data_IF_224465250388
#
_entry.id   IF_224465250388
#
_cell.length_a   1.000
_cell.length_b   1.000
_cell.length_c   1.000
_cell.angle_alpha   90.00
_cell.angle_beta   90.00
_cell.angle_gamma   90.00
#
_symmetry.space_group_name_H-M   'P 1'
#
loop_
_entity.id
_entity.type
_entity.pdbx_description
1 polymer ?
#
# COMPACT_ATOMS: atom_id res chain seq x y z
N UNK A 1 -1.54 -34.67 20.02
CA UNK A 1 -1.92 -33.68 20.74
C UNK A 1 -1.91 -32.64 22.17
N UNK A 2 -1.34 -33.78 23.28
CA UNK A 2 -1.19 -33.02 24.65
C UNK A 2 0.07 -32.48 24.35
N UNK A 3 1.15 -31.95 23.84
CA UNK A 3 1.99 -31.08 23.29
C UNK A 3 1.54 -30.01 22.54
N UNK A 4 0.61 -30.00 21.85
CA UNK A 4 -0.33 -28.69 20.80
C UNK A 4 -1.07 -28.08 22.00
N UNK A 5 -1.85 -29.06 22.96
CA UNK A 5 -2.68 -28.31 23.49
C UNK A 5 -1.74 -27.36 25.05
N UNK A 6 -0.87 -28.33 25.50
CA UNK A 6 0.22 -27.67 26.41
C UNK A 6 0.67 -26.45 25.75
N UNK A 7 0.81 -26.15 24.76
CA UNK A 7 1.38 -25.11 24.25
C UNK A 7 0.35 -24.15 23.37
N UNK A 8 -1.02 -23.76 23.77
CA UNK A 8 -1.94 -23.16 22.67
C UNK A 8 -1.90 -21.73 22.21
N UNK A 9 -1.06 -21.23 23.86
CA UNK A 9 -1.02 -19.35 23.92
C UNK A 9 0.52 -19.00 22.83
N UNK A 10 1.37 -20.16 22.51
CA UNK A 10 2.84 -20.17 22.39
C UNK A 10 2.33 -19.19 20.38
N UNK A 11 3.17 -18.51 20.14
CA UNK A 11 3.03 -17.49 18.96
C UNK A 11 3.63 -18.82 17.83
N UNK A 12 4.35 -19.36 18.18
CA UNK A 12 4.69 -20.40 17.42
C UNK A 12 4.61 -21.90 17.17
N UNK A 13 3.31 -22.43 18.09
CA UNK A 13 2.40 -23.41 17.78
C UNK A 13 1.57 -23.70 16.97
N UNK A 14 1.90 -24.12 16.18
CA UNK A 14 1.38 -24.26 14.88
C UNK A 14 0.65 -25.66 14.73
N UNK A 15 -0.51 -26.08 14.59
CA UNK A 15 -1.04 -27.02 14.15
C UNK A 15 -0.31 -28.35 13.33
N UNK A 16 0.16 -29.53 13.79
CA UNK A 16 1.24 -30.09 13.56
C UNK A 16 0.49 -31.27 12.09
N UNK A 17 -0.03 -30.48 11.24
CA UNK A 17 -0.70 -31.08 10.17
C UNK A 17 -0.04 -32.24 9.24
N UNK A 18 1.63 -31.60 9.00
CA UNK A 18 2.72 -32.03 8.52
C UNK A 18 2.80 -33.66 9.23
N UNK A 19 2.91 -33.46 10.37
CA UNK A 19 3.46 -34.28 11.27
C UNK A 19 2.58 -35.52 11.32
N UNK A 20 1.43 -35.07 11.38
CA UNK A 20 0.57 -36.19 11.46
C UNK A 20 -0.14 -37.01 10.43
N UNK A 21 0.07 -35.71 9.01
CA UNK A 21 0.28 -36.63 7.53
C UNK A 21 1.51 -37.65 7.62
N UNK A 22 2.61 -37.65 7.99
CA UNK A 22 3.58 -38.54 8.17
C UNK A 22 3.37 -39.79 8.89
N UNK A 23 2.66 -39.53 10.08
CA UNK A 23 2.44 -40.74 10.36
C UNK A 23 1.37 -41.49 9.68
N UNK A 24 0.79 -41.44 9.12
CA UNK A 24 -0.76 -41.54 8.77
C UNK A 24 -0.39 -42.45 7.06
N UNK A 25 0.89 -41.76 6.29
CA UNK A 25 1.19 -42.12 5.50
C UNK A 25 2.53 -43.68 5.60
N UNK A 26 2.84 -43.21 6.44
CA UNK A 26 4.29 -44.27 7.22
C UNK A 26 3.30 -45.35 7.78
N UNK A 27 2.23 -45.77 8.58
CA UNK A 27 1.39 -46.11 8.71
C UNK A 27 0.63 -47.59 7.30
N UNK A 28 -0.08 -46.46 6.37
CA UNK A 28 -0.29 -46.78 5.56
C UNK A 28 0.90 -47.71 4.56
N UNK A 29 2.43 -47.06 4.37
CA UNK A 29 3.01 -47.96 3.72
C UNK A 29 3.01 -49.68 4.42
N UNK A 30 3.06 -49.63 5.23
CA UNK A 30 2.62 -51.17 6.36
C UNK A 30 2.25 -52.06 5.84
N UNK A 31 0.99 -51.67 5.24
CA UNK A 31 -0.56 -52.54 4.82
C UNK A 31 0.43 -52.83 3.00
N UNK A 32 0.80 -54.28 3.35
CA UNK A 32 0.31 -55.13 2.20
C UNK A 32 -0.35 -54.83 1.10
N UNK A 33 -1.68 -55.52 1.69
CA UNK A 33 -3.05 -55.71 0.92
C UNK A 33 -3.50 -54.34 0.51
N UNK A 34 -4.20 -54.54 -0.67
CA UNK A 34 -5.11 -53.15 -0.78
C UNK A 34 -6.40 -53.13 -0.34
N UNK A 35 -7.22 -54.33 0.14
CA UNK A 35 -8.36 -54.13 0.78
C UNK A 35 -8.15 -53.60 2.25
N UNK A 36 -6.92 -53.79 2.75
CA UNK A 36 -6.42 -53.66 4.11
C UNK A 36 -6.76 -51.85 4.21
N UNK A 37 -5.49 -51.58 3.47
CA UNK A 37 -5.38 -50.04 3.27
C UNK A 37 -6.74 -49.09 2.93
N UNK A 38 -7.85 -50.21 2.18
CA UNK A 38 -9.20 -49.12 1.66
C UNK A 38 -10.45 -49.10 3.20
N UNK A 39 -9.68 -49.85 4.04
CA UNK A 39 -10.78 -50.29 5.43
C UNK A 39 -10.09 -48.96 6.27
N UNK A 40 -8.47 -49.45 6.14
CA UNK A 40 -7.68 -47.89 7.03
C UNK A 40 -7.92 -46.56 6.68
N UNK A 41 -7.94 -46.46 5.35
CA UNK A 41 -8.12 -45.01 5.05
C UNK A 41 -9.67 -44.55 4.90
N UNK A 42 -11.06 -45.64 5.18
CA UNK A 42 -12.33 -44.91 5.49
C UNK A 42 -12.27 -45.12 6.66
N UNK A 43 -11.69 -45.77 7.71
CA UNK A 43 -11.80 -45.37 9.70
C UNK A 43 -10.59 -43.66 9.70
N UNK A 44 -9.76 -43.65 8.91
CA UNK A 44 -8.83 -42.37 9.32
C UNK A 44 -9.29 -41.40 8.30
N UNK A 45 -10.51 -41.34 7.40
CA UNK A 45 -10.87 -39.84 6.50
C UNK A 45 -10.96 -39.02 7.30
N UNK A 46 -11.80 -39.12 8.45
CA UNK A 46 -11.79 -37.96 9.35
C UNK A 46 -10.72 -37.14 10.21
N UNK A 47 -9.64 -38.10 10.28
CA UNK A 47 -8.50 -37.46 10.35
C UNK A 47 -7.68 -36.85 8.69
N UNK A 48 -7.94 -37.28 8.01
CA UNK A 48 -6.85 -36.97 7.06
C UNK A 48 -7.85 -35.98 6.15
N UNK A 49 -8.67 -35.59 6.26
CA UNK A 49 -10.04 -34.65 5.92
C UNK A 49 -9.14 -33.23 6.92
N UNK A 50 -9.35 -33.45 8.24
CA UNK A 50 -8.94 -32.42 9.64
C UNK A 50 -7.33 -31.77 8.63
N UNK A 51 -6.16 -32.55 8.39
CA UNK A 51 -4.69 -32.69 8.64
C UNK A 51 -5.18 -32.30 6.80
N UNK A 52 -6.03 -32.28 5.83
CA UNK A 52 -5.41 -31.74 4.39
C UNK A 52 -6.01 -30.00 4.99
N UNK A 53 -7.07 -29.98 5.44
CA UNK A 53 -7.80 -28.74 5.85
C UNK A 53 -7.16 -27.87 6.03
N UNK A 54 -6.14 -27.94 7.23
CA UNK A 54 -4.95 -27.37 7.76
C UNK A 54 -4.06 -26.80 7.48
N UNK A 55 -3.60 -27.50 6.29
CA UNK A 55 -1.83 -28.09 5.79
C UNK A 55 -1.41 -26.57 5.83
N UNK A 56 -2.11 -25.74 5.42
CA UNK A 56 -1.57 -23.85 5.35
C UNK A 56 -1.86 -23.13 6.87
N UNK A 57 -1.78 -23.98 7.89
CA UNK A 57 -1.93 -23.58 9.06
C UNK A 57 -3.30 -22.58 9.02
N UNK A 58 -4.12 -22.05 10.25
CA UNK A 58 -5.20 -20.99 10.25
C UNK A 58 -5.88 -20.53 9.06
N UNK A 59 -4.53 -19.72 8.72
CA UNK A 59 -4.59 -18.53 8.10
C UNK A 59 -4.89 -19.04 6.64
N UNK A 60 -4.64 -19.93 6.24
CA UNK A 60 -4.44 -20.89 4.84
C UNK A 60 -5.81 -21.41 4.92
N UNK A 61 -6.89 -22.21 6.31
CA UNK A 61 -7.85 -22.47 6.47
C UNK A 61 -8.80 -21.15 5.96
N UNK A 62 -8.75 -20.19 6.89
CA UNK A 62 -9.79 -18.75 7.11
C UNK A 62 -9.70 -18.62 5.27
N UNK A 63 -8.74 -18.30 4.84
CA UNK A 63 -8.62 -17.80 3.18
C UNK A 63 -9.40 -19.08 2.42
N UNK A 64 -9.07 -20.07 2.01
CA UNK A 64 -9.98 -21.53 1.46
C UNK A 64 -11.59 -21.01 1.65
N UNK A 65 -12.09 -21.47 3.46
CA UNK A 65 -13.27 -20.95 3.21
C UNK A 65 -13.62 -19.76 2.84
N UNK A 66 -13.38 -18.42 3.10
CA UNK A 66 -13.75 -17.28 2.37
C UNK A 66 -14.28 -17.39 0.76
N UNK A 67 -13.03 -18.07 -0.04
CA UNK A 67 -12.96 -18.34 -1.43
C UNK A 67 -14.04 -19.55 -1.58
N UNK A 68 -14.22 -19.93 -1.13
CA UNK A 68 -15.42 -21.37 -1.09
C UNK A 68 -16.68 -20.53 -1.17
N UNK A 69 -16.96 -19.37 0.10
CA UNK A 69 -18.04 -19.07 0.37
C UNK A 69 -18.22 -17.72 -0.83
N UNK A 70 -17.45 -17.51 -1.14
CA UNK A 70 -17.56 -16.97 -2.29
C UNK A 70 -17.75 -16.82 -3.59
N UNK A 71 -17.20 -18.47 -3.98
CA UNK A 71 -17.06 -19.00 -5.32
C UNK A 71 -18.41 -19.93 -5.23
N UNK A 72 -19.38 -20.24 -4.08
CA UNK A 72 -20.68 -20.71 -4.34
C UNK A 72 -21.41 -19.74 -4.53
N UNK A 73 -21.35 -18.10 -4.60
CA UNK A 73 -21.97 -16.94 -4.92
C UNK A 73 -22.26 -16.70 -5.92
N UNK A 74 -20.75 -16.76 -6.50
CA UNK A 74 -20.27 -16.68 -8.11
C UNK A 74 -21.35 -17.51 -9.24
N UNK A 75 -20.75 -19.01 -8.50
CA UNK A 75 -21.27 -19.90 -8.95
C UNK A 75 -22.77 -19.85 -9.37
N UNK A 76 -23.63 -19.85 -8.45
CA UNK A 76 -24.95 -19.54 -8.79
C UNK A 76 -25.10 -17.95 -9.47
N UNK A 77 -24.86 -16.76 -9.00
CA UNK A 77 -24.77 -15.39 -9.49
C UNK A 77 -24.34 -15.60 -11.38
N UNK A 78 -23.57 -16.25 -11.71
CA UNK A 78 -23.67 -16.60 -12.82
C UNK A 78 -24.24 -17.58 -14.24
N UNK A 79 -25.18 -17.76 -13.75
CA UNK A 79 -26.20 -18.52 -14.47
C UNK A 79 -27.33 -17.36 -15.14
N UNK A 80 -27.48 -16.38 -14.03
CA UNK A 80 -28.41 -15.43 -14.19
C UNK A 80 -27.72 -13.81 -15.19
N UNK A 81 -26.92 -14.16 -15.26
CA UNK A 81 -26.28 -12.74 -16.24
C UNK A 81 -26.84 -13.20 -17.47
N UNK A 82 -27.19 -13.70 -18.34
CA UNK A 82 -27.84 -14.44 -19.98
C UNK A 82 -28.93 -13.83 -20.12
N UNK A 83 -29.27 -12.14 -20.21
CA UNK A 83 -30.08 -12.18 -20.80
C UNK A 83 -31.33 -11.83 -19.94
N UNK A 84 -32.53 -12.23 -20.03
CA UNK A 84 -33.47 -12.04 -19.41
C UNK A 84 -33.72 -13.33 -18.31
N UNK A 85 -34.50 -13.22 -16.98
CA UNK A 85 -34.87 -13.93 -16.39
C UNK A 85 -35.38 -15.35 -16.78
N UNK A 86 -36.43 -15.29 -17.62
CA UNK A 86 -36.74 -16.44 -17.90
C UNK A 86 -36.26 -17.39 -19.06
N UNK A 87 -35.21 -17.00 -19.80
CA UNK A 87 -33.55 -17.18 -20.63
C UNK A 87 -32.63 -17.92 -19.90
N UNK A 88 -32.81 -17.25 -18.80
CA UNK A 88 -31.59 -17.74 -17.91
C UNK A 88 -32.14 -19.03 -17.24
N UNK A 89 -33.35 -18.90 -16.64
CA UNK A 89 -34.25 -20.60 -15.91
C UNK A 89 -34.12 -21.59 -17.06
N UNK A 90 -34.64 -21.11 -18.33
CA UNK A 90 -34.58 -22.15 -19.50
C UNK A 90 -32.98 -22.50 -19.40
N UNK A 91 -31.94 -21.61 -19.71
CA UNK A 91 -31.01 -22.66 -19.38
C UNK A 91 -30.30 -23.42 -18.85
N UNK A 92 -30.42 -22.61 -17.35
CA UNK A 92 -30.18 -23.62 -16.41
C UNK A 92 -31.03 -25.18 -16.22
N UNK A 93 -32.26 -25.20 -16.81
CA UNK A 93 -32.86 -26.18 -16.78
C UNK A 93 -32.09 -27.34 -18.36
N UNK A 94 -31.47 -26.99 -19.16
CA UNK A 94 -31.29 -27.36 -19.80
C UNK A 94 -29.28 -27.98 -19.56
N UNK A 95 -28.92 -26.74 -19.04
CA UNK A 95 -27.95 -27.30 -17.72
C UNK A 95 -27.68 -29.16 -17.03
N UNK A 96 -28.66 -28.33 -16.39
CA UNK A 96 -28.87 -29.44 -14.62
C UNK A 96 -30.01 -30.45 -15.43
N UNK A 97 -29.81 -30.67 -16.59
CA UNK A 97 -30.76 -32.03 -17.19
C UNK A 97 -30.61 -33.50 -16.54
N UNK A 98 -28.71 -33.88 -16.61
CA UNK A 98 -29.08 -34.92 -15.94
C UNK A 98 -28.87 -35.16 -14.54
N UNK A 99 -28.81 -33.79 -13.81
CA UNK A 99 -28.36 -34.00 -12.42
C UNK A 99 -29.85 -33.92 -11.67
N UNK A 100 -30.83 -33.50 -12.05
CA UNK A 100 -32.27 -33.56 -11.97
C UNK A 100 -33.07 -31.58 -11.63
N UNK A 101 -34.17 -32.17 -11.24
CA UNK A 101 -34.84 -31.04 -11.22
C UNK A 101 -34.62 -30.02 -9.63
N UNK A 102 -34.65 -31.12 -8.83
CA UNK A 102 -33.61 -30.23 -7.55
C UNK A 102 -32.72 -29.67 -7.70
N UNK A 103 -31.56 -29.46 -8.39
CA UNK A 103 -30.31 -28.54 -8.11
C UNK A 103 -30.61 -27.33 -9.04
N UNK A 104 -31.79 -27.32 -10.09
CA UNK A 104 -32.58 -25.77 -10.33
C UNK A 104 -33.16 -25.30 -9.60
N UNK A 105 -33.96 -26.29 -8.98
CA UNK A 105 -34.81 -25.09 -8.11
C UNK A 105 -33.71 -24.88 -6.61
N UNK A 106 -33.00 -25.05 -6.59
CA UNK A 106 -31.54 -24.78 -5.19
C UNK A 106 -31.35 -23.87 -5.75
N UNK A 107 -31.02 -23.64 -7.23
CA UNK A 107 -30.01 -22.28 -7.53
C UNK A 107 -31.02 -21.34 -7.32
N UNK A 108 -32.61 -21.56 -8.39
CA UNK A 108 -33.39 -20.46 -8.30
C UNK A 108 -33.62 -19.70 -7.05
N UNK A 109 -33.91 -20.82 -6.06
CA UNK A 109 -33.97 -20.26 -4.59
C UNK A 109 -32.84 -19.52 -3.88
N UNK A 110 -31.62 -19.57 -3.76
CA UNK A 110 -30.27 -18.90 -3.56
C UNK A 110 -30.19 -18.07 -4.28
N UNK A 111 -30.66 -17.57 -5.79
CA UNK A 111 -30.76 -16.09 -6.04
C UNK A 111 -31.67 -15.32 -5.80
N UNK A 112 -33.26 -16.31 -5.51
CA UNK A 112 -34.36 -15.02 -5.13
C UNK A 112 -34.24 -14.53 -3.77
N UNK A 113 -32.75 -14.77 -3.00
CA UNK A 113 -32.47 -14.63 -1.57
C UNK A 113 -31.09 -13.47 -2.13
N UNK A 114 -30.97 -12.69 -3.69
CA UNK A 114 -29.96 -12.14 -4.19
C UNK A 114 -29.22 -10.97 -2.96
N UNK A 115 -30.56 -10.14 -2.49
CA UNK A 115 -29.67 -8.84 -1.82
C UNK A 115 -29.92 -9.15 -1.08
N UNK A 116 -30.21 -10.01 -0.45
CA UNK A 116 -29.53 -10.94 0.94
C UNK A 116 -27.82 -11.14 1.37
N UNK A 117 -27.65 -11.69 -0.03
CA UNK A 117 -26.99 -12.66 -0.24
C UNK A 117 -25.25 -11.80 -0.66
N UNK A 118 -25.92 -10.27 -1.25
CA UNK A 118 -25.67 -9.30 -1.11
C UNK A 118 -24.61 -8.49 -0.42
N UNK A 119 -25.46 -7.69 0.90
CA UNK A 119 -25.24 -7.63 1.99
C UNK A 119 -24.22 -8.61 2.36
N UNK A 120 -24.20 -9.89 2.39
CA UNK A 120 -23.18 -10.85 3.27
C UNK A 120 -21.58 -10.59 2.81
N UNK A 121 -21.47 -10.94 1.30
CA UNK A 121 -20.84 -10.87 0.26
C UNK A 121 -19.56 -9.67 0.63
N UNK A 122 -20.30 -8.38 0.69
CA UNK A 122 -19.99 -6.95 0.85
C UNK A 122 -19.33 -6.97 1.85
N UNK A 123 -20.04 -7.67 3.33
CA UNK A 123 -19.35 -6.97 4.67
C UNK A 123 -18.67 -8.27 4.71
N UNK A 124 -18.60 -9.39 4.17
CA UNK A 124 -17.15 -10.08 4.23
C UNK A 124 -16.20 -9.76 3.85
N UNK A 125 -16.14 -9.04 2.82
CA UNK A 125 -14.92 -8.31 2.00
C UNK A 125 -14.38 -7.10 3.06
N UNK A 126 -15.36 -6.39 3.02
CA UNK A 126 -15.02 -5.30 4.16
C UNK A 126 -14.03 -6.23 5.11
N UNK A 127 -14.28 -6.76 5.87
CA UNK A 127 -13.98 -6.95 7.33
C UNK A 127 -12.53 -7.69 7.31
N UNK A 128 -12.53 -8.38 5.70
CA UNK A 128 -11.34 -9.07 6.13
C UNK A 128 -10.44 -8.43 4.99
N UNK A 129 -10.66 -7.54 4.00
CA UNK A 129 -9.78 -6.79 3.17
C UNK A 129 -8.81 -5.89 4.57
N UNK A 130 -9.79 -5.38 5.20
CA UNK A 130 -9.59 -4.17 6.02
C UNK A 130 -8.79 -4.76 7.52
N UNK A 131 -8.98 -5.55 8.07
CA UNK A 131 -8.51 -6.17 9.26
C UNK A 131 -6.97 -6.65 8.93
N UNK A 132 -6.83 -7.94 7.79
CA UNK A 132 -5.82 -9.08 7.42
C UNK A 132 -4.90 -8.22 6.16
N UNK A 133 -3.91 -7.62 6.72
CA UNK A 133 -2.94 -7.20 5.71
C UNK A 133 -2.60 -8.06 4.69
N UNK A 134 -2.17 -8.04 3.29
CA UNK A 134 -2.05 -9.41 2.86
C UNK A 134 -3.00 -10.28 1.89
N UNK A 135 -4.22 -10.20 2.60
CA UNK A 135 -5.22 -11.41 2.52
C UNK A 135 -5.74 -11.36 0.61
N UNK A 136 -5.86 -10.10 0.62
CA UNK A 136 -6.62 -9.12 -0.67
C UNK A 136 -5.38 -9.64 -2.36
N UNK A 137 -4.43 -9.59 -1.96
CA UNK A 137 -3.38 -10.18 -3.01
C UNK A 137 -4.01 -11.91 -2.97
N UNK A 138 -4.16 -12.32 -1.76
CA UNK A 138 -4.19 -13.90 -2.03
C UNK A 138 -5.92 -14.42 -2.17
N UNK A 139 -6.49 -13.32 -2.40
CA UNK A 139 -8.12 -13.36 -2.57
C UNK A 139 -8.09 -12.50 -4.50
N UNK A 140 -7.56 -12.01 -5.15
CA UNK A 140 -7.66 -11.34 -6.24
C UNK A 140 -8.19 -11.68 -7.13
N UNK A 141 -7.39 -13.18 -6.83
CA UNK A 141 -8.09 -14.36 -8.55
C UNK A 141 -9.70 -14.27 -8.06
N UNK A 142 -10.40 -14.45 -6.75
CA UNK A 142 -11.49 -14.77 -7.02
C UNK A 142 -12.83 -13.13 -6.59
N UNK A 143 -11.50 -12.39 -6.36
CA UNK A 143 -12.39 -10.80 -6.35
C UNK A 143 -12.58 -10.45 -7.82
N UNK A 144 -11.94 -10.99 -8.59
CA UNK A 144 -11.89 -10.13 -9.75
C UNK A 144 -12.34 -10.82 -10.54
N UNK A 145 -12.89 -12.53 -10.34
CA UNK A 145 -14.30 -13.58 -10.73
C UNK A 145 -15.91 -12.35 -10.41
N UNK A 146 -15.93 -11.85 -9.18
CA UNK A 146 -16.98 -10.74 -8.72
C UNK A 146 -16.49 -9.90 -9.39
N UNK A 147 -15.99 -9.28 -10.37
CA UNK A 147 -16.00 -7.88 -10.95
C UNK A 147 -16.77 -8.15 -12.29
N UNK A 148 -16.86 -9.80 -12.60
CA UNK A 148 -17.50 -9.50 -13.91
C UNK A 148 -19.01 -9.57 -14.24
N UNK A 149 -19.58 -10.11 -12.63
CA UNK A 149 -21.11 -9.70 -12.68
C UNK A 149 -21.55 -8.04 -13.06
N UNK A 150 -22.67 -8.18 -14.16
CA UNK A 150 -22.51 -7.32 -14.78
C UNK A 150 -24.37 -6.76 -14.58
N UNK A 151 -25.19 -7.54 -13.70
CA UNK A 151 -26.67 -7.41 -13.65
C UNK A 151 -26.60 -6.19 -12.15
N UNK A 152 -27.35 -5.64 -12.24
CA UNK A 152 -27.87 -4.57 -11.81
C UNK A 152 -27.71 -5.21 -10.26
N UNK A 153 -28.57 -6.09 -10.08
CA UNK A 153 -29.13 -7.01 -8.48
C UNK A 153 -27.15 -6.69 -7.62
N UNK A 154 -26.48 -7.28 -8.65
CA UNK A 154 -24.92 -7.64 -8.17
C UNK A 154 -24.19 -6.19 -8.38
N UNK A 155 -24.53 -5.35 -9.09
CA UNK A 155 -23.62 -4.35 -9.22
C UNK A 155 -22.74 -3.58 -8.00
N UNK A 156 -23.22 -3.88 -7.32
CA UNK A 156 -22.93 -2.99 -5.50
C UNK A 156 -21.55 -3.98 -4.54
N UNK A 157 -21.85 -5.30 -5.15
CA UNK A 157 -20.32 -6.49 -4.56
C UNK A 157 -19.68 -6.16 -5.57
N UNK A 158 -19.84 -6.37 -7.48
CA UNK A 158 -18.78 -5.94 -8.35
C UNK A 158 -17.88 -4.99 -7.99
N UNK A 159 -18.79 -3.71 -7.65
CA UNK A 159 -18.01 -2.22 -7.39
C UNK A 159 -17.16 -2.61 -6.22
N UNK A 160 -17.68 -2.99 -5.07
CA UNK A 160 -17.06 -2.91 -3.97
C UNK A 160 -15.52 -4.17 -3.76
N UNK A 161 -15.90 -5.16 -4.99
CA UNK A 161 -14.62 -6.27 -5.11
C UNK A 161 -13.79 -4.94 -5.94
N UNK A 162 -14.07 -4.21 -6.92
CA UNK A 162 -13.38 -3.36 -7.75
C UNK A 162 -12.50 -2.57 -6.76
N UNK A 163 -13.34 -1.64 -5.92
CA UNK A 163 -12.42 -0.78 -4.92
C UNK A 163 -11.33 -1.08 -4.13
N UNK A 164 -11.73 -2.80 -3.93
CA UNK A 164 -10.79 -3.43 -2.62
C UNK A 164 -9.55 -3.55 -3.64
N UNK A 165 -9.74 -3.98 -4.84
CA UNK A 165 -8.88 -4.58 -5.71
C UNK A 165 -7.74 -3.60 -6.01
N UNK A 166 -8.62 -2.22 -6.87
CA UNK A 166 -7.43 -1.14 -6.51
C UNK A 166 -6.82 -0.55 -5.06
N UNK A 167 -7.57 -0.59 -4.39
CA UNK A 167 -7.05 -0.18 -3.13
C UNK A 167 -5.61 -0.93 -2.64
N UNK A 168 -5.91 -2.21 -2.90
CA UNK A 168 -5.00 -3.37 -2.48
C UNK A 168 -3.50 -3.11 -3.43
N UNK A 169 -3.34 -2.49 -4.72
CA UNK A 169 -2.82 -1.90 -5.32
C UNK A 169 -1.92 -1.35 -4.50
N UNK A 170 -2.26 0.09 -3.43
CA UNK A 170 -1.22 0.87 -3.11
C UNK A 170 -0.74 0.05 -2.04
N UNK A 171 0.35 0.04 -1.51
CA UNK A 171 0.21 -0.37 -0.43
C UNK A 171 0.08 0.00 0.89
N UNK A 172 -0.31 -0.68 1.84
CA UNK A 172 -0.08 0.22 3.30
C UNK A 172 0.55 1.27 4.00
N UNK A 173 0.24 2.43 4.42
CA UNK A 173 0.94 3.02 4.98
C UNK A 173 2.33 3.10 5.22
N UNK A 174 1.87 1.94 6.31
CA UNK A 174 3.51 1.37 7.38
C UNK A 174 4.64 1.20 6.00
N UNK A 175 4.43 0.24 5.25
CA UNK A 175 5.11 -0.22 4.03
C UNK A 175 6.04 0.95 3.26
N UNK A 176 4.95 1.76 3.31
CA UNK A 176 5.42 2.77 2.28
C UNK A 176 5.96 3.88 3.20
N UNK A 177 5.77 4.32 4.49
CA UNK A 177 6.75 4.98 5.72
C UNK A 177 8.10 4.21 5.39
N UNK A 178 7.96 2.86 5.90
CA UNK A 178 9.69 1.64 5.99
C UNK A 178 9.90 2.29 4.64
N UNK A 179 10.02 1.98 3.29
CA UNK A 179 9.77 2.12 2.14
C UNK A 179 11.00 3.61 1.87
N UNK A 180 9.86 4.29 2.14
CA UNK A 180 10.19 5.94 1.80
C UNK A 180 12.20 6.26 2.76
N UNK A 181 11.94 5.91 4.18
CA UNK A 181 12.40 5.52 5.07
C UNK A 181 13.95 5.14 4.71
N UNK A 182 13.51 3.49 4.19
CA UNK A 182 14.96 3.13 3.41
C UNK A 182 15.61 3.81 2.22
N UNK A 183 15.09 4.62 1.52
CA UNK A 183 15.33 5.12 0.22
C UNK A 183 16.45 6.13 0.91
N UNK A 184 15.32 7.11 2.17
CA UNK A 184 16.87 8.06 2.65
C UNK A 184 17.60 7.75 3.34
N UNK A 185 17.52 6.72 4.01
CA UNK A 185 18.98 6.46 4.45
C UNK A 185 19.90 5.99 3.74
N UNK A 186 19.48 5.10 2.41
CA UNK A 186 19.98 4.50 1.75
C UNK A 186 20.99 5.74 0.16
N UNK A 187 20.39 7.23 0.69
CA UNK A 187 21.15 8.10 -0.04
C UNK A 187 21.62 8.86 0.83
N UNK A 188 21.95 8.48 2.15
CA UNK A 188 22.88 9.27 3.42
C UNK A 188 23.82 7.91 3.72
N UNK A 189 24.71 7.52 2.88
CA UNK A 189 26.08 7.17 3.69
C UNK A 189 26.85 8.15 4.67
N UNK A 190 26.91 6.85 5.80
CA UNK A 190 27.10 7.61 7.15
C UNK A 190 28.78 7.71 6.81
N UNK A 191 29.58 7.27 5.99
CA UNK A 191 31.35 6.92 5.78
C UNK A 191 31.89 7.73 4.78
N UNK A 192 30.67 8.05 3.60
CA UNK A 192 31.22 8.55 2.57
C UNK A 192 30.35 9.70 2.43
N UNK A 193 31.06 11.09 2.35
CA UNK A 193 30.20 12.26 2.16
C UNK A 193 29.89 12.63 0.96
N UNK A 194 29.57 11.81 0.18
CA UNK A 194 29.04 11.97 -0.80
C UNK A 194 27.43 11.54 -1.40
N UNK A 195 26.60 12.50 -1.38
CA UNK A 195 25.37 12.33 -1.53
C UNK A 195 24.91 11.85 -2.90
N UNK A 196 24.32 10.78 -3.01
CA UNK A 196 23.56 9.77 -4.33
C UNK A 196 22.48 10.57 -4.48
N UNK A 197 22.55 12.01 -5.31
CA UNK A 197 21.42 12.49 -6.04
C UNK A 197 20.36 11.40 -6.60
N UNK A 198 20.81 10.50 -7.97
CA UNK A 198 19.86 9.39 -7.90
C UNK A 198 19.28 8.67 -7.34
N UNK A 199 19.64 8.28 -6.19
CA UNK A 199 18.32 7.95 -5.19
C UNK A 199 17.46 8.68 -4.97
N UNK A 200 17.19 9.95 -4.76
CA UNK A 200 16.26 10.69 -4.46
C UNK A 200 15.27 11.03 -5.84
N UNK A 201 16.28 10.75 -6.76
CA UNK A 201 15.05 10.90 -7.92
C UNK A 201 14.32 9.50 -7.91
N UNK A 202 14.03 8.88 -7.41
CA UNK A 202 13.06 7.78 -7.50
C UNK A 202 11.92 8.27 -6.62
N UNK A 203 12.19 9.20 -5.25
CA UNK A 203 11.33 9.32 -4.90
C UNK A 203 10.30 11.32 -5.59
N UNK A 204 11.40 11.73 -6.13
CA UNK A 204 10.86 12.66 -7.10
C UNK A 204 10.15 12.68 -8.04
N UNK A 205 10.34 11.40 -8.92
CA UNK A 205 9.80 11.18 -10.18
C UNK A 205 8.65 10.10 -9.98
N UNK A 206 8.08 9.72 -8.63
CA UNK A 206 7.59 8.66 -8.57
C UNK A 206 6.02 8.96 -8.91
N UNK A 207 5.71 7.88 -9.54
CA UNK A 207 3.43 8.31 -10.26
C UNK A 207 2.69 7.99 -8.77
N UNK A 208 3.72 7.35 -7.99
CA UNK A 208 2.70 7.33 -6.59
C UNK A 208 2.80 8.40 -5.89
N UNK A 209 1.17 8.98 -5.26
CA UNK A 209 1.04 9.91 -4.22
C UNK A 209 2.52 9.63 -2.53
N UNK A 210 3.22 10.18 -3.05
CA UNK A 210 4.02 10.45 -1.66
C UNK A 210 3.72 11.65 -0.54
N UNK A 211 2.98 12.73 -0.73
CA UNK A 211 3.22 13.78 0.22
C UNK A 211 1.99 13.07 1.25
N UNK A 212 1.15 12.21 1.17
CA UNK A 212 0.64 11.21 2.42
C UNK A 212 1.60 11.31 3.48
N UNK A 213 2.82 10.68 3.43
CA UNK A 213 3.78 10.41 3.74
C UNK A 213 4.81 11.08 4.60
N UNK A 214 5.10 11.34 3.54
CA UNK A 214 6.44 12.44 3.35
C UNK A 214 6.73 13.62 4.15
N UNK A 215 5.30 13.95 4.73
CA UNK A 215 5.72 15.20 5.91
C UNK A 215 5.91 14.65 6.73
N UNK A 216 5.93 13.49 7.31
CA UNK A 216 6.25 12.72 8.25
C UNK A 216 7.60 12.72 8.88
N UNK A 217 8.33 12.54 7.43
CA UNK A 217 9.86 12.90 7.75
C UNK A 217 10.40 14.01 8.03
N UNK A 218 9.70 15.28 7.81
CA UNK A 218 10.05 16.24 8.21
C UNK A 218 10.40 16.37 9.71
N UNK A 219 10.30 15.60 10.57
CA UNK A 219 10.14 15.78 12.23
C UNK A 219 10.92 14.13 12.33
N UNK A 220 11.56 14.00 11.43
CA UNK A 220 12.16 12.58 11.48
C UNK A 220 13.63 13.05 12.45
N UNK A 221 13.74 11.54 13.66
CA UNK A 221 15.04 11.97 14.27
C UNK A 221 16.37 12.41 13.67
N UNK A 222 16.75 11.96 12.57
CA UNK A 222 18.21 11.73 11.74
C UNK A 222 17.87 13.38 11.26
N UNK A 223 18.95 14.29 11.67
CA UNK A 223 18.83 15.94 10.52
C UNK A 223 18.88 15.84 8.81
N UNK A 224 19.90 14.75 8.84
CA UNK A 224 20.42 14.63 7.21
C UNK A 224 18.85 14.10 6.63
N UNK A 225 18.20 13.30 7.13
CA UNK A 225 16.45 12.71 6.69
C UNK A 225 15.77 14.07 6.42
N UNK A 226 15.95 14.58 7.80
CA UNK A 226 15.03 15.99 7.66
C UNK A 226 15.25 17.09 6.32
N UNK A 227 16.73 17.12 5.93
CA UNK A 227 17.15 18.09 5.26
C UNK A 227 16.34 17.51 3.70
N UNK A 228 16.85 16.01 3.44
CA UNK A 228 16.47 15.19 2.34
C UNK A 228 15.22 15.29 1.75
N UNK A 229 14.45 15.27 3.43
CA UNK A 229 12.86 15.11 2.63
C UNK A 229 12.29 16.70 2.39
N UNK A 230 12.56 17.96 2.91
CA UNK A 230 12.28 19.02 2.53
C UNK A 230 12.82 18.95 0.88
N UNK A 231 13.95 18.61 0.95
CA UNK A 231 14.77 18.98 -0.47
C UNK A 231 13.75 17.94 -1.99
N UNK A 232 13.21 16.67 -1.78
CA UNK A 232 12.56 16.15 -1.99
C UNK A 232 10.82 16.59 -2.32
N UNK A 233 10.45 17.33 -0.93
CA UNK A 233 9.45 17.55 -1.13
C UNK A 233 9.15 18.85 -2.13
N UNK A 234 10.31 20.01 -2.05
CA UNK A 234 10.79 21.19 -2.92
C UNK A 234 10.25 20.46 -4.32
N UNK A 235 11.63 19.93 -4.98
CA UNK A 235 11.90 19.28 -6.15
C UNK A 235 10.77 18.61 -6.88
N UNK A 236 10.08 18.01 -6.01
CA UNK A 236 8.51 17.24 -6.12
C UNK A 236 7.45 18.16 -6.76
N UNK A 237 7.47 19.23 -5.68
CA UNK A 237 6.51 20.11 -5.60
C UNK A 237 6.39 20.96 -7.14
N UNK A 238 7.65 21.29 -7.47
CA UNK A 238 7.79 22.05 -8.42
C UNK A 238 8.76 21.45 -9.68
N UNK A 239 8.69 20.50 -9.65
CA UNK A 239 8.61 19.14 -10.70
C UNK A 239 9.04 20.55 -12.24
N UNK A 240 7.63 20.80 -12.58
CA UNK A 240 7.71 21.45 -14.00
C UNK A 240 7.94 22.72 -14.13
N UNK A 241 9.23 23.38 -13.32
CA UNK A 241 9.88 24.52 -12.76
C UNK A 241 11.67 23.82 -12.72
N UNK A 242 12.29 24.59 -13.80
CA UNK A 242 13.81 24.69 -13.18
C UNK A 242 14.22 25.21 -12.54
N UNK A 243 14.42 23.92 -11.38
CA UNK A 243 15.29 24.58 -10.03
C UNK A 243 16.43 25.06 -10.80
N UNK A 244 17.18 26.48 -9.94
CA UNK A 244 18.24 27.04 -10.01
C UNK A 244 19.37 26.58 -8.73
N UNK A 245 18.90 26.75 -7.50
CA UNK A 245 19.62 26.57 -5.91
C UNK A 245 18.36 25.95 -5.27
N UNK A 246 18.83 25.27 -3.99
CA UNK A 246 18.32 25.32 -2.81
C UNK A 246 19.39 24.86 -1.77
N UNK A 247 19.31 25.55 -0.71
CA UNK A 247 20.16 25.59 0.25
C UNK A 247 19.60 25.31 1.81
N UNK A 248 20.27 24.51 2.47
CA UNK A 248 18.94 24.25 3.66
C UNK A 248 19.99 25.23 4.50
N UNK A 249 19.23 25.93 5.43
CA UNK A 249 19.72 26.38 6.51
C UNK A 249 19.05 25.88 7.84
N UNK A 250 18.88 26.29 9.23
CA UNK A 250 18.49 25.69 10.63
C UNK A 250 17.98 27.20 11.11
N UNK A 251 16.39 27.30 11.00
CA UNK A 251 15.98 28.52 12.40
C UNK A 251 15.88 27.92 13.68
N UNK A 252 17.21 28.80 14.23
CA UNK A 252 17.48 28.74 16.10
C UNK A 252 17.52 29.58 16.37
N UNK A 253 17.38 30.32 17.79
CA UNK A 253 18.19 31.25 17.87
C UNK A 253 19.77 30.62 18.05
N UNK A 254 21.02 31.51 17.67
CA UNK A 254 22.08 31.44 18.14
C UNK A 254 22.24 32.02 19.84
N UNK A 255 22.44 31.25 21.12
CA UNK A 255 22.65 31.35 21.99
C UNK A 255 24.45 32.27 21.69
N UNK A 256 23.74 33.98 21.98
CA UNK A 256 25.16 34.12 21.75
C UNK A 256 26.25 33.67 22.80
N UNK A 257 27.44 33.65 21.87
CA UNK A 257 28.48 33.18 23.04
C UNK A 257 28.41 34.36 23.85
N UNK A 258 28.32 34.31 24.85
CA UNK A 258 28.92 35.02 25.96
C UNK A 258 29.55 33.64 26.99
N UNK A 259 30.93 33.67 26.95
CA UNK A 259 31.97 33.13 27.60
C UNK A 259 31.71 32.86 29.36
N UNK A 260 32.15 31.72 29.27
CA UNK A 260 32.46 30.74 30.58
C UNK A 260 31.23 31.05 31.91
N UNK A 261 31.01 30.01 32.50
CA UNK A 261 30.91 29.54 33.54
C UNK A 261 30.55 27.96 33.49
N UNK A 262 31.64 26.95 34.55
CA UNK A 262 31.25 25.72 34.75
C UNK A 262 30.43 25.82 35.71
N UNK A 263 29.37 24.88 36.02
CA UNK A 263 28.38 23.71 36.51
C UNK A 263 27.16 23.39 36.74
N UNK A 264 27.07 21.92 36.98
CA UNK A 264 25.85 21.55 37.86
C UNK A 264 24.94 20.75 36.44
N UNK A 265 25.22 19.69 36.19
CA UNK A 265 24.53 18.59 35.60
C UNK A 265 23.02 18.21 36.10
N UNK A 266 21.81 18.65 34.84
CA UNK A 266 20.67 17.93 34.86
C UNK A 266 20.56 17.66 33.80
N UNK A 267 20.14 16.19 33.73
CA UNK A 267 19.59 15.70 32.48
C UNK A 267 18.24 15.77 32.21
N UNK A 268 17.76 17.01 31.07
CA UNK A 268 16.57 17.31 30.50
C UNK A 268 17.05 17.09 29.08
N UNK A 269 16.39 16.60 28.05
CA UNK A 269 16.32 15.92 26.95
C UNK A 269 15.65 17.03 26.29
N UNK A 270 16.66 18.47 25.63
CA UNK A 270 16.87 19.40 24.97
C UNK A 270 16.03 19.12 23.84
N UNK A 271 14.80 19.08 23.36
CA UNK A 271 14.53 19.10 21.92
C UNK A 271 15.45 20.37 21.45
N UNK A 272 16.07 19.50 20.13
CA UNK A 272 16.49 21.22 19.85
C UNK A 272 15.74 22.10 19.09
N UNK A 273 15.48 23.25 19.47
CA UNK A 273 14.59 24.26 19.01
C UNK A 273 15.19 24.88 17.60
N UNK A 274 16.32 24.15 17.01
CA UNK A 274 16.17 23.96 15.90
C UNK A 274 15.26 23.82 14.38
N UNK A 275 14.98 24.73 13.81
CA UNK A 275 13.57 24.26 12.93
C UNK A 275 14.18 24.66 11.81
N UNK A 276 14.02 22.69 10.97
CA UNK A 276 14.57 22.84 10.05
C UNK A 276 13.94 23.75 8.31
N UNK A 277 14.96 24.68 7.79
CA UNK A 277 14.23 25.33 6.70
C UNK A 277 15.01 25.19 4.94
N UNK A 278 14.73 25.44 4.35
CA UNK A 278 14.96 25.50 3.31
C UNK A 278 14.87 26.49 2.29
N UNK A 279 15.82 27.19 1.73
CA UNK A 279 15.41 28.32 0.52
C UNK A 279 15.83 27.82 -0.80
N UNK A 280 14.72 27.82 -2.02
CA UNK A 280 14.96 27.79 -2.90
C UNK A 280 14.78 28.52 -4.22
N UNK A 281 15.05 28.40 -4.89
CA UNK A 281 15.15 29.69 -6.64
C UNK A 281 14.52 28.65 -7.80
N UNK A 282 13.64 29.14 -8.49
CA UNK A 282 13.47 28.62 -9.25
C UNK A 282 12.82 29.30 -10.49
N UNK A 283 13.16 28.96 -11.86
CA UNK A 283 12.31 30.03 -12.84
C UNK A 283 11.46 29.45 -13.19
N UNK A 284 10.11 30.27 -14.15
CA UNK A 284 9.05 29.78 -14.54
C UNK A 284 9.38 29.59 -15.82
N UNK A 285 8.69 28.61 -16.20
CA UNK A 285 8.50 28.75 -17.53
C UNK A 285 8.24 29.56 -18.23
N UNK A 286 8.83 29.90 -19.63
CA UNK A 286 8.10 31.40 -19.93
C UNK A 286 7.11 31.42 -20.94
N UNK A 287 5.37 30.17 -20.50
CA UNK A 287 4.46 30.08 -20.92
C UNK A 287 3.77 30.50 -19.92
N UNK A 288 4.22 30.57 -18.98
CA UNK A 288 3.60 30.74 -17.63
C UNK A 288 3.14 32.02 -17.41
N UNK A 289 1.28 32.34 -16.92
CA UNK A 289 0.11 33.01 -17.13
C UNK A 289 0.58 34.65 -16.64
N UNK A 290 1.43 34.33 -15.22
CA UNK A 290 2.00 35.39 -15.06
C UNK A 290 3.11 36.08 -15.50
N UNK A 291 3.88 36.00 -16.58
CA UNK A 291 4.73 36.24 -17.56
C UNK A 291 3.94 37.19 -18.67
N UNK A 292 3.10 36.53 -19.20
CA UNK A 292 2.20 37.11 -20.13
C UNK A 292 1.09 38.47 -19.70
N UNK A 293 0.86 39.09 -18.72
CA UNK A 293 0.68 40.27 -18.33
C UNK A 293 1.46 41.04 -18.10
N UNK A 294 2.87 41.12 -17.50
CA UNK A 294 3.85 42.14 -17.54
C UNK A 294 4.47 42.63 -18.67
N UNK A 295 4.00 42.41 -20.06
CA UNK A 295 4.42 43.01 -21.17
C UNK A 295 3.90 44.72 -21.51
N UNK A 296 3.69 44.77 -21.05
CA UNK A 296 2.31 45.85 -21.47
C UNK A 296 3.11 47.65 -20.47
N UNK A 297 3.96 47.11 -19.53
CA UNK A 297 4.40 48.06 -18.96
C UNK A 297 6.15 48.54 -18.72
N UNK A 298 6.92 49.10 -18.73
CA UNK A 298 8.43 49.25 -18.19
C UNK A 298 9.42 48.54 -18.74
N UNK A 299 9.91 49.87 -19.72
CA UNK A 299 11.63 50.52 -19.61
C UNK A 299 12.72 48.89 -18.35
N UNK A 300 13.62 48.68 -19.12
CA UNK A 300 15.24 48.59 -19.01
C UNK A 300 15.27 48.16 -17.43
N UNK A 301 15.37 46.59 -17.18
CA UNK A 301 15.99 46.32 -16.29
C UNK A 301 17.67 45.76 -16.15
N UNK A 302 18.54 46.07 -15.33
CA UNK A 302 19.60 46.09 -15.22
C UNK A 302 19.99 44.24 -15.24
N UNK A 303 20.74 43.73 -16.56
CA UNK A 303 21.04 42.21 -16.85
C UNK A 303 22.23 42.24 -15.50
N UNK A 304 22.40 41.20 -14.92
CA UNK A 304 23.93 40.51 -13.96
C UNK A 304 24.34 39.24 -15.09
N UNK A 305 25.59 39.58 -15.43
CA UNK A 305 25.76 38.13 -16.30
C UNK A 305 26.32 37.06 -14.39
N UNK A 306 25.78 35.92 -14.72
CA UNK A 306 26.32 35.16 -14.00
C UNK A 306 27.42 34.48 -14.89
N UNK A 307 28.80 34.13 -14.49
CA UNK A 307 29.48 33.66 -15.06
C UNK A 307 29.69 32.27 -15.05
N UNK A 308 28.88 31.24 -16.08
CA UNK A 308 29.42 30.04 -15.59
C UNK A 308 29.98 29.29 -16.89
N UNK A 309 31.40 29.07 -16.47
CA UNK A 309 32.20 28.30 -17.35
C UNK A 309 32.13 27.18 -17.50
N UNK A 310 31.13 27.15 -18.67
CA UNK A 310 31.11 26.15 -19.53
C UNK A 310 30.20 26.60 -20.95
N UNK A 311 30.99 26.13 -22.28
CA UNK A 311 30.59 26.88 -23.14
C UNK A 311 28.74 25.87 -23.79
N UNK A 312 28.62 26.92 -24.97
CA UNK A 312 27.07 26.70 -25.60
C UNK A 312 25.68 26.98 -24.95
N UNK A 313 25.01 28.00 -25.03
CA UNK A 313 23.88 28.66 -24.89
C UNK A 313 23.73 29.57 -23.48
N UNK A 314 23.86 31.29 -24.08
CA UNK A 314 23.34 32.24 -23.11
C UNK A 314 22.40 31.85 -23.25
N UNK A 315 21.56 31.45 -21.64
CA UNK A 315 20.18 31.83 -21.50
C UNK A 315 20.52 33.46 -20.77
N UNK A 316 19.20 33.98 -21.32
CA UNK A 316 19.48 35.22 -20.69
C UNK A 316 18.28 35.07 -19.78
N UNK A 317 18.50 35.21 -18.72
CA UNK A 317 17.35 34.64 -17.30
C UNK A 317 16.79 36.05 -17.52
N UNK A 318 15.65 36.60 -17.67
CA UNK A 318 14.38 37.46 -17.63
C UNK A 318 14.46 37.73 -16.36
N UNK A 319 14.80 38.25 -15.20
CA UNK A 319 14.39 39.21 -13.82
C UNK A 319 12.82 38.39 -13.72
N UNK A 320 12.03 38.94 -14.63
CA UNK A 320 10.95 38.50 -14.70
C UNK A 320 10.12 37.16 -14.11
N UNK A 321 10.93 36.27 -14.85
CA UNK A 321 10.63 34.91 -14.56
C UNK A 321 11.21 34.04 -13.15
N UNK A 322 12.14 34.64 -12.40
CA UNK A 322 12.97 34.23 -11.56
C UNK A 322 11.79 34.59 -10.03
N UNK A 323 12.34 33.41 -9.09
CA UNK A 323 11.20 33.43 -8.02
C UNK A 323 12.08 32.51 -7.06
N UNK A 324 11.63 33.04 -5.24
CA UNK A 324 12.44 32.70 -4.37
C UNK A 324 11.51 31.94 -3.76
N UNK A 325 11.42 30.64 -3.06
CA UNK A 325 10.71 30.02 -2.28
C UNK A 325 11.27 29.58 -0.82
N UNK A 326 10.70 29.49 0.16
CA UNK A 326 11.03 29.58 1.46
C UNK A 326 10.25 27.84 1.74
N UNK A 327 10.99 27.27 2.64
CA UNK A 327 9.96 26.03 3.66
C UNK A 327 10.54 26.16 4.61
N UNK A 328 10.04 26.01 5.62
CA UNK A 328 10.47 25.53 7.34
C UNK A 328 9.10 24.23 7.75
N UNK A 329 9.62 23.74 8.47
CA UNK A 329 9.05 22.63 8.93
C UNK A 329 8.77 23.10 10.89
N UNK A 330 7.47 23.03 11.42
CA UNK A 330 7.28 23.47 12.89
C UNK A 330 7.18 22.19 13.58
N UNK A 331 6.78 22.07 14.46
CA UNK A 331 6.78 21.11 15.52
C UNK A 331 5.63 21.43 16.18
N UNK A 332 5.14 22.73 16.55
CA UNK A 332 4.16 23.33 16.81
C UNK A 332 3.92 24.54 16.11
N UNK A 333 2.35 25.11 16.17
CA UNK A 333 1.47 26.03 15.74
C UNK A 333 2.56 27.14 16.46
N UNK A 334 3.03 27.34 17.69
CA UNK A 334 3.58 28.32 18.84
C UNK A 334 4.69 28.61 18.19
N UNK A 335 5.65 27.76 17.43
CA UNK A 335 6.97 27.91 16.59
C UNK A 335 6.81 28.83 15.53
N UNK A 336 5.42 29.00 15.31
CA UNK A 336 5.33 29.67 13.53
C UNK A 336 5.09 30.97 14.19
N UNK A 337 4.47 31.59 15.30
CA UNK A 337 4.04 32.70 15.41
C UNK A 337 5.24 33.56 15.79
#
# INVERSE_FOLDING_TARGET
MNNYSSNITAILAAFPSQQIASVIDSYAATLQKRADRDVFFLNTQGIVQLVQRYRNGIRGRMRSCVQELVRNYIEVEQHFQSGHYDKCVSQLREKFKEEGMASVVSQIFSHLSVTKKNQLIIKLIDHLCGHEPGITDELSSILNALTILNKAENAKVALRARQVLISAHQPPFALRHNQMESIFLSAIDIYSHEFEPNVLNKLILSETSIFDVLHQFFYHSNVVVRRAALEVYVRRAYISYEMVSLQHSVLGSPERHSVESLHSRSSAVSRDASIPCAVYHFILPSSHPSLVGNNASSTAAPSIAVISESSDENQIVSFGNYRIGLIAAFNTTEQME
#
